data_IF_816421441584
#
_entry.id   IF_816421441584
#
_cell.length_a   1.000
_cell.length_b   1.000
_cell.length_c   1.000
_cell.angle_alpha   90.00
_cell.angle_beta   90.00
_cell.angle_gamma   90.00
#
_symmetry.space_group_name_H-M   'P 1'
#
loop_
_entity.id
_entity.type
_entity.pdbx_description
1 polymer ?
#
# COMPACT_ATOMS: atom_id res chain seq x y z
N UNK A 1 1.89 32.82 -20.15
CA UNK A 1 1.69 31.54 -20.03
C UNK A 1 2.62 31.05 -19.33
N UNK A 2 2.89 30.95 -18.12
CA UNK A 2 3.77 30.70 -16.93
C UNK A 2 4.17 28.99 -17.37
N UNK A 3 5.51 29.12 -17.37
CA UNK A 3 6.16 27.27 -18.07
C UNK A 3 6.13 26.84 -16.73
N UNK A 4 5.40 25.89 -16.94
CA UNK A 4 4.99 24.53 -15.58
C UNK A 4 6.64 24.10 -15.28
N UNK A 5 7.15 24.59 -14.50
CA UNK A 5 8.68 23.95 -14.12
C UNK A 5 7.67 23.17 -13.05
N UNK A 6 7.57 21.48 -14.13
CA UNK A 6 7.38 20.36 -13.06
C UNK A 6 8.72 19.90 -11.71
N UNK A 7 8.03 19.49 -10.81
CA UNK A 7 9.72 19.04 -9.64
C UNK A 7 10.15 18.31 -10.16
N UNK A 8 10.99 18.13 -9.54
CA UNK A 8 11.84 16.41 -10.41
C UNK A 8 11.64 15.51 -9.34
N UNK A 9 11.77 14.24 -9.20
CA UNK A 9 10.67 13.28 -8.32
C UNK A 9 12.24 13.37 -7.27
N UNK A 10 13.11 13.55 -7.43
CA UNK A 10 14.06 13.70 -6.28
C UNK A 10 13.88 15.19 -5.21
N UNK A 11 13.32 16.29 -5.90
CA UNK A 11 12.66 17.47 -5.03
C UNK A 11 11.36 16.79 -4.34
N UNK A 12 10.28 16.39 -5.03
CA UNK A 12 9.08 16.07 -4.93
C UNK A 12 9.14 15.03 -3.53
N UNK A 13 10.34 14.05 -3.55
CA UNK A 13 10.78 12.75 -2.30
C UNK A 13 11.08 13.54 -1.21
N UNK A 14 11.56 15.07 -1.22
CA UNK A 14 12.25 15.52 -0.34
C UNK A 14 11.23 16.42 0.40
N UNK A 15 10.33 16.59 -0.07
CA UNK A 15 8.99 17.67 0.01
C UNK A 15 8.20 16.61 0.89
N UNK A 16 8.04 15.24 0.55
CA UNK A 16 7.26 14.29 1.25
C UNK A 16 7.81 14.18 2.76
N UNK A 17 9.20 13.62 2.09
CA UNK A 17 10.15 13.76 3.38
C UNK A 17 10.26 14.19 4.79
N UNK A 18 10.27 15.70 4.36
CA UNK A 18 10.23 16.98 5.62
C UNK A 18 9.21 16.92 5.82
N UNK A 19 7.57 16.35 5.02
CA UNK A 19 6.27 16.47 5.97
C UNK A 19 5.71 15.21 6.62
N UNK A 20 6.37 14.27 6.20
CA UNK A 20 6.71 13.31 6.87
C UNK A 20 7.29 13.35 8.38
N UNK A 21 7.95 14.32 8.52
CA UNK A 21 8.94 14.35 9.90
C UNK A 21 8.07 15.79 10.60
N UNK A 22 6.90 16.00 10.13
CA UNK A 22 6.56 17.05 10.84
C UNK A 22 6.75 18.40 10.25
N UNK A 23 7.20 18.52 9.19
CA UNK A 23 7.58 20.14 8.41
C UNK A 23 6.43 21.20 8.20
N UNK A 24 6.64 22.33 8.32
CA UNK A 24 5.28 23.13 7.70
C UNK A 24 5.44 23.40 6.32
N UNK A 25 4.32 23.99 5.68
CA UNK A 25 4.30 24.00 4.19
C UNK A 25 5.23 25.17 3.76
N UNK A 26 5.50 26.44 4.47
CA UNK A 26 6.28 27.36 4.41
C UNK A 26 7.77 27.19 4.59
N UNK A 27 8.12 26.30 5.64
CA UNK A 27 9.32 25.93 5.67
C UNK A 27 9.61 24.84 4.65
N UNK A 28 8.99 24.41 3.95
CA UNK A 28 9.39 23.48 3.19
C UNK A 28 9.60 24.37 1.88
N UNK A 29 8.87 24.90 1.51
CA UNK A 29 8.93 25.67 0.26
C UNK A 29 9.88 26.51 0.45
N UNK A 30 10.48 27.18 1.30
CA UNK A 30 11.40 27.93 1.54
C UNK A 30 12.61 27.15 1.30
N UNK A 31 12.80 26.11 1.63
CA UNK A 31 14.26 25.15 1.55
C UNK A 31 14.25 24.79 0.20
N UNK A 32 12.79 24.56 -0.21
CA UNK A 32 13.43 23.93 -1.50
C UNK A 32 13.15 25.51 -2.82
N UNK A 33 13.15 26.05 -2.40
CA UNK A 33 12.71 27.41 -3.43
C UNK A 33 11.95 27.22 -4.57
N UNK A 34 10.72 26.66 -3.67
CA UNK A 34 9.68 26.12 -4.79
C UNK A 34 8.22 26.83 -4.02
N UNK A 35 7.60 27.26 -4.62
CA UNK A 35 6.09 27.80 -4.47
C UNK A 35 5.61 26.69 -3.61
N UNK A 36 4.85 27.40 -2.65
CA UNK A 36 3.96 26.97 -1.59
C UNK A 36 2.32 25.79 -2.16
N UNK A 37 2.11 26.55 -2.85
CA UNK A 37 1.46 25.94 -3.84
C UNK A 37 1.50 24.99 -4.73
N UNK A 38 3.00 24.36 -5.31
CA UNK A 38 3.57 23.44 -5.52
C UNK A 38 3.53 22.25 -4.56
N UNK A 39 4.21 22.60 -3.49
CA UNK A 39 4.49 21.70 -2.16
C UNK A 39 2.91 20.92 -1.67
N UNK A 40 2.04 21.82 -1.69
CA UNK A 40 0.91 21.76 -1.54
C UNK A 40 0.18 20.71 -2.44
N UNK A 41 0.62 20.57 -3.70
CA UNK A 41 -0.07 19.58 -5.18
C UNK A 41 0.98 18.17 -4.82
N UNK A 42 2.10 18.31 -4.54
CA UNK A 42 2.74 17.28 -4.17
C UNK A 42 2.58 16.84 -2.59
N UNK A 43 2.12 17.09 -1.69
CA UNK A 43 1.30 16.56 -0.62
C UNK A 43 -0.27 15.98 -1.00
N UNK A 44 -0.83 16.18 -1.70
CA UNK A 44 -2.44 15.83 -2.00
C UNK A 44 -2.09 15.16 -2.69
N UNK A 45 -1.05 14.72 -4.05
CA UNK A 45 -0.79 13.52 -4.82
C UNK A 45 -0.23 12.63 -3.78
N UNK A 46 0.81 12.65 -3.03
CA UNK A 46 0.99 11.63 -1.91
C UNK A 46 0.27 11.30 -1.02
N UNK A 47 -0.57 11.85 -0.57
CA UNK A 47 -1.84 11.69 0.18
C UNK A 47 -2.83 10.50 -0.24
N UNK A 48 -2.91 11.26 -1.55
CA UNK A 48 -4.41 10.45 -2.43
C UNK A 48 -3.48 8.96 -2.67
N UNK A 49 -2.36 9.02 -3.22
CA UNK A 49 -1.92 8.20 -3.71
C UNK A 49 -1.19 6.97 -2.78
N UNK A 50 -1.05 7.06 -1.49
CA UNK A 50 -1.08 6.46 -0.05
C UNK A 50 -2.58 5.73 -0.28
N UNK A 51 -3.36 6.62 -0.19
CA UNK A 51 -4.70 5.98 0.10
C UNK A 51 -5.51 5.19 -0.66
N UNK A 52 -5.43 5.33 -2.35
CA UNK A 52 -5.32 4.19 -3.42
C UNK A 52 -4.38 3.26 -3.59
N UNK A 53 -3.12 3.56 -3.14
CA UNK A 53 -2.31 2.34 -3.12
C UNK A 53 -2.67 1.36 -1.46
N UNK A 54 -3.50 1.90 -0.86
CA UNK A 54 -3.96 1.07 0.39
C UNK A 54 -5.16 0.58 -0.10
N UNK A 55 -5.89 1.07 -0.25
CA UNK A 55 -7.11 0.10 -0.85
C UNK A 55 -7.05 -0.51 -2.11
N UNK A 56 -6.06 -0.75 -2.54
CA UNK A 56 -5.65 -1.24 -3.59
C UNK A 56 -5.06 -3.27 -3.14
N UNK A 57 -4.72 -3.03 -1.90
CA UNK A 57 -4.75 -4.41 -1.43
C UNK A 57 -3.00 -5.24 -1.43
N UNK A 58 -2.48 -3.79 -2.48
CA UNK A 58 -1.23 -4.94 -3.05
C UNK A 58 -0.23 -4.69 -1.84
N UNK A 59 -0.59 -4.16 -0.88
CA UNK A 59 0.65 -3.72 0.68
C UNK A 59 -0.23 -4.56 1.51
N UNK A 60 0.45 -5.95 1.29
CA UNK A 60 0.17 -6.97 2.86
C UNK A 60 0.85 -8.17 2.17
N UNK A 61 0.86 -8.81 3.19
CA UNK A 61 1.88 -10.44 3.47
C UNK A 61 0.68 -11.20 2.09
N UNK A 62 1.83 -12.02 1.25
CA UNK A 62 0.80 -12.27 0.56
C UNK A 62 -0.04 -13.41 1.15
N UNK A 63 -1.47 -13.53 1.36
CA UNK A 63 -2.32 -14.17 1.92
C UNK A 63 -2.33 -15.86 1.36
N UNK A 64 -2.19 -16.93 2.76
CA UNK A 64 -1.54 -17.87 2.22
C UNK A 64 -3.07 -18.75 1.29
N UNK A 65 -3.95 -18.53 1.36
CA UNK A 65 -4.91 -18.92 0.14
C UNK A 65 -5.81 -17.62 -0.53
N UNK A 66 -5.50 -17.51 -1.76
CA UNK A 66 -6.01 -16.53 -2.21
C UNK A 66 -7.68 -16.42 -2.36
N UNK A 67 -8.56 -16.02 -3.34
CA UNK A 67 -9.92 -15.92 -3.17
C UNK A 67 -10.46 -17.20 -3.94
N UNK A 68 -10.03 -17.27 -5.14
CA UNK A 68 -9.75 -18.38 -5.82
C UNK A 68 -9.88 -19.61 -4.98
N UNK A 69 -8.55 -19.81 -4.22
CA UNK A 69 -8.39 -20.75 -3.24
C UNK A 69 -9.67 -20.37 -2.11
N UNK A 70 -10.13 -19.89 -1.66
CA UNK A 70 -11.17 -19.65 -0.64
C UNK A 70 -12.76 -20.33 -1.22
N UNK A 71 -12.76 -20.11 -2.59
CA UNK A 71 -13.85 -20.68 -3.37
C UNK A 71 -13.35 -22.44 -3.58
N UNK A 72 -12.60 -22.70 -3.92
CA UNK A 72 -12.24 -24.34 -4.43
C UNK A 72 -12.39 -24.93 -3.06
N UNK A 73 -12.30 -24.27 -1.69
CA UNK A 73 -12.08 -24.97 -0.52
C UNK A 73 -13.89 -25.02 -0.27
N UNK A 74 -13.98 -23.94 0.09
CA UNK A 74 -15.90 -24.00 -0.23
C UNK A 74 -16.43 -24.94 -1.24
N UNK A 75 -16.45 -25.24 -1.73
CA UNK A 75 -16.52 -26.21 -3.06
C UNK A 75 -16.34 -27.85 -2.40
N UNK A 76 -14.74 -27.78 -2.21
CA UNK A 76 -14.51 -29.38 -1.40
C UNK A 76 -15.27 -29.63 -0.29
N UNK A 77 -15.56 -28.73 0.67
CA UNK A 77 -16.16 -28.74 2.00
C UNK A 77 -17.38 -29.45 1.50
N UNK A 78 -18.21 -28.53 0.76
CA UNK A 78 -19.54 -29.13 0.39
C UNK A 78 -19.79 -30.42 -0.13
N UNK A 79 -18.56 -30.92 -1.58
CA UNK A 79 -19.12 -31.60 -2.01
C UNK A 79 -18.40 -32.71 -1.20
N UNK A 80 -17.56 -32.73 -0.15
CA UNK A 80 -17.03 -34.08 0.66
C UNK A 80 -17.37 -33.35 2.30
N UNK A 81 -18.83 -33.74 2.60
CA UNK A 81 -19.57 -33.35 3.86
C UNK A 81 -18.64 -34.24 4.94
N UNK A 82 -18.00 -35.33 4.96
CA UNK A 82 -17.41 -36.67 6.09
C UNK A 82 -15.62 -36.53 5.47
N UNK A 83 -14.74 -35.18 4.67
CA UNK A 83 -13.92 -35.42 4.66
C UNK A 83 -13.33 -34.98 5.81
N UNK A 84 -12.00 -35.12 6.78
CA UNK A 84 -11.02 -34.45 7.45
C UNK A 84 -10.62 -33.39 6.94
N UNK A 85 -10.12 -32.52 7.77
CA UNK A 85 -9.43 -31.58 7.67
C UNK A 85 -8.11 -31.64 6.85
N UNK A 86 -7.55 -33.10 7.16
CA UNK A 86 -6.03 -33.20 6.79
C UNK A 86 -6.25 -33.98 5.57
N UNK A 87 -7.57 -34.23 4.88
CA UNK A 87 -8.16 -34.58 3.83
C UNK A 87 -8.24 -33.50 2.62
N UNK A 88 -9.10 -32.43 3.41
CA UNK A 88 -9.14 -31.64 2.17
C UNK A 88 -7.50 -30.68 2.47
N UNK A 89 -6.76 -30.18 2.85
CA UNK A 89 -5.59 -29.65 3.04
C UNK A 89 -4.75 -30.52 2.06
N UNK A 90 -4.50 -31.83 2.05
CA UNK A 90 -3.90 -32.52 0.80
C UNK A 90 -4.48 -32.46 0.30
N UNK A 91 -5.56 -32.36 -0.71
CA UNK A 91 -6.80 -31.61 -1.63
C UNK A 91 -6.14 -30.62 -2.50
N UNK A 92 -6.33 -29.65 -1.58
CA UNK A 92 -5.93 -28.64 -1.75
C UNK A 92 -4.61 -28.48 -1.85
N UNK A 93 -3.83 -28.80 -1.64
CA UNK A 93 -2.16 -28.55 -1.80
C UNK A 93 -1.55 -29.35 -3.10
N UNK A 94 -2.57 -30.37 -3.59
CA UNK A 94 -1.95 -31.47 -4.65
C UNK A 94 -2.57 -30.40 -5.88
N UNK A 95 -2.76 -29.43 -5.78
CA UNK A 95 -2.55 -28.44 -7.07
C UNK A 95 -1.88 -27.37 -6.51
N UNK A 96 -1.46 -26.79 -5.63
CA UNK A 96 -0.51 -25.83 -5.23
C UNK A 96 1.19 -25.70 -5.83
N UNK A 97 0.72 -25.27 -6.61
CA UNK A 97 2.80 -25.03 -7.61
C UNK A 97 3.24 -23.71 -6.69
N UNK A 98 2.19 -22.92 -6.07
CA UNK A 98 2.32 -21.33 -5.83
C UNK A 98 3.87 -21.36 -4.45
N UNK A 99 5.07 -21.56 -4.94
CA UNK A 99 5.97 -20.82 -3.79
C UNK A 99 5.31 -19.55 -3.36
N UNK A 100 5.13 -19.96 -1.66
CA UNK A 100 4.90 -17.87 -1.38
C UNK A 100 6.13 -17.34 -1.33
N UNK A 101 6.15 -16.32 -2.63
CA UNK A 101 7.65 -15.45 -2.75
C UNK A 101 6.29 -14.45 -1.47
N UNK A 102 8.19 -13.28 -1.11
CA UNK A 102 8.15 -12.61 -0.62
C UNK A 102 7.56 -11.34 -1.75
N UNK A 103 6.53 -10.50 -1.92
CA UNK A 103 6.89 -9.67 -3.00
C UNK A 103 6.88 -8.37 -1.99
N UNK A 104 8.24 -8.00 -2.54
CA UNK A 104 8.51 -6.68 -1.70
C UNK A 104 7.64 -5.59 -2.67
N UNK A 105 6.54 -5.12 -1.77
CA UNK A 105 5.75 -4.15 -1.57
C UNK A 105 6.33 -2.77 -2.65
N UNK A 106 5.83 -2.67 -4.24
CA UNK A 106 6.05 -1.55 -4.56
C UNK A 106 6.30 -0.24 -4.43
N UNK A 107 5.71 -0.25 -2.78
CA UNK A 107 5.31 1.40 -1.87
C UNK A 107 6.18 1.72 -1.27
N UNK A 108 7.47 0.88 -1.15
CA UNK A 108 8.72 0.70 0.06
C UNK A 108 8.01 0.18 1.23
N UNK A 109 8.57 0.30 2.23
CA UNK A 109 8.20 0.31 3.44
C UNK A 109 7.31 1.00 4.14
N UNK A 110 5.68 -0.29 4.70
CA UNK A 110 4.65 0.93 4.72
C UNK A 110 4.82 1.16 6.28
N UNK A 111 4.62 2.41 6.32
CA UNK A 111 4.67 2.89 7.73
C UNK A 111 3.63 1.98 8.48
N UNK A 112 3.63 1.74 9.70
CA UNK A 112 2.67 0.68 10.57
C UNK A 112 1.68 1.58 10.45
N UNK A 113 0.56 0.81 10.24
CA UNK A 113 -1.04 1.34 11.03
C UNK A 113 -0.82 1.52 11.94
N UNK A 114 -0.58 2.80 12.70
CA UNK A 114 -0.75 3.69 14.09
C UNK A 114 -2.31 4.50 13.53
N UNK A 115 -3.39 4.07 13.92
CA UNK A 115 -4.48 4.35 13.90
C UNK A 115 -4.07 5.57 15.05
N UNK A 116 -4.63 6.78 14.59
CA UNK A 116 -4.50 7.98 15.51
C UNK A 116 -3.27 8.73 14.88
N UNK A 117 -3.33 9.54 13.97
CA UNK A 117 -2.62 10.55 13.77
C UNK A 117 -3.63 11.80 13.02
N UNK A 118 -5.12 12.15 13.72
CA UNK A 118 -5.55 13.06 13.37
C UNK A 118 -6.26 13.31 14.65
N UNK A 119 -5.30 13.79 15.50
CA UNK A 119 -6.25 14.33 16.76
C UNK A 119 -5.64 15.94 16.75
N UNK A 120 -6.77 16.71 15.80
CA UNK A 120 -6.42 18.38 15.94
C UNK A 120 -6.03 18.65 17.32
N UNK A 121 -5.16 19.90 17.60
CA UNK A 121 -5.10 20.88 18.39
C UNK A 121 -4.13 22.10 17.23
#
# INVERSE_FOLDING_TARGET
>A
MQKRNDLSDVQKGMIIGFRAKGGSISETANLMNCSRAGVVKVCLAWQYGTIQNQRRGTCGAPRAIDERGKQRLRRGVRANRRATVEQLTAQMNQGATKRLQVRICPCGPCPPLHENYFSSE
#
